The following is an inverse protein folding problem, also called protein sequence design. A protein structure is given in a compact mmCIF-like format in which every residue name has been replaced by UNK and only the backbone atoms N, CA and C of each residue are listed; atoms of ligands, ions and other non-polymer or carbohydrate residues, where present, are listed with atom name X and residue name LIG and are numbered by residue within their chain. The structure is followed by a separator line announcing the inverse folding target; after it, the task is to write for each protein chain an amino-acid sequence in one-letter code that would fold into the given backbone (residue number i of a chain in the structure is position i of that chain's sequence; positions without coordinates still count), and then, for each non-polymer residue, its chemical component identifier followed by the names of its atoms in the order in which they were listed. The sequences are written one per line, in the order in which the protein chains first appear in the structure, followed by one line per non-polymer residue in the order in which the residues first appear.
data_IF_799481035655
#
_entry.id   IF_799481035655
#
_cell.length_a   1.000
_cell.length_b   1.000
_cell.length_c   1.000
_cell.angle_alpha   90.00
_cell.angle_beta   90.00
_cell.angle_gamma   90.00
#
_symmetry.space_group_name_H-M   'P 1'
#
loop_
_entity.id
_entity.type
_entity.pdbx_description
1 polymer ?
#
# COMPACT_ATOMS: atom_id res chain seq x y z
N UNK A 1 1.19 22.84 -53.43
CA UNK A 1 0.67 21.34 -52.70
C UNK A 1 1.00 20.55 -51.79
N UNK A 2 1.45 21.39 -50.99
CA UNK A 2 2.10 21.21 -49.47
C UNK A 2 1.12 20.76 -48.05
N UNK A 3 0.03 21.45 -48.38
CA UNK A 3 -1.35 21.79 -47.00
C UNK A 3 -1.36 20.25 -46.87
N UNK A 4 -1.59 19.23 -47.74
CA UNK A 4 -2.48 17.64 -47.44
C UNK A 4 -1.38 16.92 -46.64
N UNK A 5 -0.43 17.18 -46.75
CA UNK A 5 0.69 15.73 -45.97
C UNK A 5 0.52 15.72 -44.36
N UNK A 6 0.60 17.18 -44.04
CA UNK A 6 0.61 17.26 -42.46
C UNK A 6 -0.63 17.66 -42.38
N UNK A 7 -1.88 17.47 -42.86
CA UNK A 7 -3.21 16.92 -42.13
C UNK A 7 -3.07 15.71 -41.89
N UNK A 8 -2.82 15.08 -42.85
CA UNK A 8 -2.39 13.22 -42.94
C UNK A 8 -2.08 12.75 -41.66
N UNK A 9 -0.60 13.30 -41.39
CA UNK A 9 0.00 13.33 -40.70
C UNK A 9 -0.74 13.44 -39.31
N UNK A 10 -1.42 14.57 -38.69
CA UNK A 10 -2.42 14.87 -37.53
C UNK A 10 -3.41 13.74 -37.56
N UNK A 11 -4.09 13.66 -38.73
CA UNK A 11 -5.20 12.14 -38.39
C UNK A 11 -4.59 11.21 -38.73
N UNK A 12 -3.83 10.37 -38.24
CA UNK A 12 -2.44 9.09 -38.23
C UNK A 12 -2.58 9.47 -36.48
N UNK A 13 -2.05 10.51 -36.30
CA UNK A 13 -1.85 10.82 -34.45
C UNK A 13 -3.11 10.58 -33.76
N UNK A 14 -4.36 11.50 -34.74
CA UNK A 14 -5.59 11.67 -33.46
C UNK A 14 -6.44 10.24 -33.36
N UNK A 15 -6.03 9.52 -34.72
CA UNK A 15 -6.97 7.97 -34.35
C UNK A 15 -5.69 6.79 -33.55
N UNK A 16 -4.94 7.31 -33.07
CA UNK A 16 -3.81 5.96 -32.47
C UNK A 16 -3.93 6.45 -30.68
N UNK A 17 -4.52 8.06 -30.56
CA UNK A 17 -4.30 8.27 -29.24
C UNK A 17 -5.74 7.60 -28.55
N UNK A 18 -7.06 6.90 -29.23
CA UNK A 18 -7.84 6.34 -28.44
C UNK A 18 -7.21 4.87 -27.83
N UNK A 19 -6.32 4.16 -28.97
CA UNK A 19 -5.56 2.55 -28.57
C UNK A 19 -4.92 3.29 -27.51
N UNK A 20 -4.24 4.09 -27.41
CA UNK A 20 -2.80 4.43 -26.62
C UNK A 20 -3.79 4.80 -25.10
N UNK A 21 -4.43 5.42 -25.49
CA UNK A 21 -5.74 5.91 -24.40
C UNK A 21 -5.94 4.15 -23.33
N UNK A 22 -6.86 3.23 -24.28
CA UNK A 22 -7.54 2.53 -23.84
C UNK A 22 -6.82 1.53 -23.15
N UNK A 23 -5.13 1.47 -23.89
CA UNK A 23 -4.13 0.50 -23.12
C UNK A 23 -3.80 1.32 -21.99
N UNK A 24 -3.59 2.68 -21.64
CA UNK A 24 -3.04 3.35 -20.60
C UNK A 24 -4.14 2.96 -19.77
N UNK A 25 -5.73 3.26 -20.13
CA UNK A 25 -6.53 2.26 -19.11
C UNK A 25 -6.87 0.98 -18.62
N UNK A 26 -6.39 0.28 -19.68
CA UNK A 26 -6.15 -1.03 -19.01
C UNK A 26 -4.92 -1.14 -18.07
N UNK A 27 -3.64 -0.75 -18.62
CA UNK A 27 -2.62 -0.80 -17.13
C UNK A 27 -3.06 -0.25 -15.81
N UNK A 28 -3.62 1.02 -15.89
CA UNK A 28 -4.41 1.58 -14.57
C UNK A 28 -4.95 1.15 -13.83
N UNK A 29 -6.03 0.06 -14.80
CA UNK A 29 -7.04 -1.10 -14.23
C UNK A 29 -6.57 -1.76 -14.07
N UNK A 30 -5.17 -2.46 -14.34
CA UNK A 30 -4.40 -3.84 -13.42
C UNK A 30 -3.86 -2.91 -12.21
N UNK A 31 -2.95 -2.23 -12.47
CA UNK A 31 -2.54 -1.85 -11.43
C UNK A 31 -3.57 -1.04 -9.92
N UNK A 32 -4.06 -0.24 -10.33
CA UNK A 32 -5.31 -0.33 -9.75
C UNK A 32 -5.76 -1.39 -8.84
N UNK A 33 -5.80 -2.75 -9.57
CA UNK A 33 -6.87 -3.52 -9.10
C UNK A 33 -5.91 -4.37 -8.18
N UNK A 34 -4.04 -4.38 -8.74
CA UNK A 34 -3.05 -5.11 -7.85
C UNK A 34 -3.03 -4.25 -6.30
N UNK A 35 -2.93 -2.70 -6.76
CA UNK A 35 -3.26 -1.87 -5.32
C UNK A 35 -4.33 -2.21 -4.31
N UNK A 36 -5.65 -2.01 -4.84
CA UNK A 36 -6.55 -2.65 -4.18
C UNK A 36 -6.68 -3.95 -3.07
N UNK A 37 -5.89 -4.67 -4.19
CA UNK A 37 -5.92 -5.85 -3.62
C UNK A 37 -5.06 -6.04 -2.44
N UNK A 38 -3.79 -5.57 -2.88
CA UNK A 38 -2.59 -5.38 -1.92
C UNK A 38 -3.32 -4.57 -0.45
N UNK A 39 -3.92 -3.55 -0.73
CA UNK A 39 -4.97 -2.70 0.54
C UNK A 39 -5.68 -3.39 1.26
N UNK A 40 -6.42 -4.43 0.55
CA UNK A 40 -7.24 -4.50 1.48
C UNK A 40 -7.01 -6.46 1.92
N UNK A 41 -6.46 -6.80 1.29
CA UNK A 41 -5.91 -8.15 1.90
C UNK A 41 -4.56 -8.47 2.84
N UNK A 42 -3.69 -7.83 2.54
CA UNK A 42 -2.29 -7.89 2.41
C UNK A 42 -2.16 -6.98 3.96
N UNK A 43 -2.72 -5.34 3.48
CA UNK A 43 -2.03 -4.93 4.76
C UNK A 43 -3.24 -5.45 6.01
N UNK A 44 -4.33 -5.84 6.10
CA UNK A 44 -5.62 -6.16 6.87
C UNK A 44 -4.51 -7.20 7.77
N UNK A 45 -4.03 -8.21 6.75
CA UNK A 45 -3.47 -9.39 7.19
C UNK A 45 -2.29 -9.27 8.23
N UNK A 46 -1.08 -7.83 7.87
CA UNK A 46 -0.05 -7.88 8.42
C UNK A 46 -0.45 -7.19 9.57
N UNK A 47 -1.49 -6.42 9.68
CA UNK A 47 -2.15 -5.49 10.96
C UNK A 47 -2.51 -6.90 11.97
N UNK A 48 -3.04 -7.58 11.54
CA UNK A 48 -3.69 -9.48 12.53
C UNK A 48 -2.59 -9.49 12.47
N UNK A 49 -1.61 -10.08 12.09
CA UNK A 49 -0.11 -10.64 12.69
C UNK A 49 0.54 -9.87 13.75
N UNK A 50 0.72 -8.50 12.88
CA UNK A 50 1.49 -7.67 14.41
C UNK A 50 0.76 -7.69 15.69
N UNK A 51 -0.60 -7.49 15.87
CA UNK A 51 -1.51 -7.82 17.15
C UNK A 51 -1.18 -9.24 17.39
N UNK A 52 -0.91 -10.16 16.62
CA UNK A 52 -1.42 -11.54 17.19
C UNK A 52 0.37 -11.93 17.90
N UNK A 53 1.33 -10.98 17.36
CA UNK A 53 2.58 -11.12 18.03
C UNK A 53 3.14 -10.27 19.09
N UNK A 54 2.33 -8.85 19.37
CA UNK A 54 1.98 -8.34 20.18
C UNK A 54 1.68 -8.97 21.57
N UNK A 55 0.16 -9.78 21.23
CA UNK A 55 -0.76 -10.69 22.31
C UNK A 55 0.13 -11.61 22.48
N UNK A 56 0.89 -12.22 22.02
CA UNK A 56 1.78 -13.86 22.15
C UNK A 56 3.40 -13.27 23.86
N UNK A 57 3.17 -11.55 23.19
CA UNK A 57 4.48 -10.94 23.93
C UNK A 57 3.65 -10.74 25.51
N UNK A 58 2.78 -10.08 25.24
CA UNK A 58 1.99 -9.63 26.56
C UNK A 58 1.49 -10.98 27.27
N UNK A 59 0.94 -12.02 26.87
CA UNK A 59 0.83 -13.36 27.12
C UNK A 59 1.66 -14.05 27.87
N UNK A 60 2.84 -14.11 27.44
CA UNK A 60 4.44 -14.24 27.71
C UNK A 60 4.95 -13.45 29.42
N UNK A 61 4.69 -12.22 29.17
CA UNK A 61 4.88 -11.13 29.93
C UNK A 61 4.28 -11.18 31.33
N UNK A 62 3.22 -11.46 31.07
CA UNK A 62 2.06 -11.93 31.96
C UNK A 62 1.55 -12.90 32.83
N UNK A 63 2.10 -14.17 31.95
CA UNK A 63 1.50 -15.51 32.51
C UNK A 63 3.02 -16.52 32.68
N UNK A 64 3.82 -16.26 32.38
CA UNK A 64 5.52 -16.84 32.62
C UNK A 64 6.39 -16.03 33.20
N UNK A 65 5.80 -15.54 34.31
CA UNK A 65 6.22 -14.29 35.20
C UNK A 65 7.70 -14.89 36.00
N UNK A 66 9.00 -15.75 35.49
CA UNK A 66 10.26 -15.68 35.70
C UNK A 66 10.51 -14.28 35.07
N UNK A 67 11.38 -13.95 35.34
CA UNK A 67 12.99 -13.21 34.70
C UNK A 67 12.99 -13.21 33.42
N UNK A 68 13.50 -14.38 32.73
CA UNK A 68 13.57 -15.03 31.66
C UNK A 68 12.46 -14.74 30.64
N UNK A 69 11.48 -14.95 30.97
CA UNK A 69 9.79 -14.86 30.28
C UNK A 69 9.16 -13.75 30.15
N UNK A 70 9.64 -12.30 31.22
CA UNK A 70 9.08 -11.40 31.05
C UNK A 70 10.13 -10.58 30.49
N UNK A 71 11.59 -10.62 30.28
CA UNK A 71 12.16 -10.20 29.29
C UNK A 71 11.72 -10.51 28.29
N UNK A 72 11.92 -11.55 27.50
CA UNK A 72 11.47 -12.10 26.25
C UNK A 72 10.13 -11.28 25.92
N UNK A 73 9.59 -11.96 27.06
CA UNK A 73 7.80 -10.87 26.55
C UNK A 73 7.75 -9.33 26.25
N UNK A 74 8.52 -8.37 27.19
CA UNK A 74 8.32 -7.97 27.28
C UNK A 74 9.63 -6.95 25.22
N UNK A 75 10.39 -7.75 24.86
CA UNK A 75 10.93 -7.90 23.62
C UNK A 75 9.91 -8.14 22.26
N UNK A 76 9.36 -9.14 22.64
CA UNK A 76 8.21 -9.18 21.90
C UNK A 76 6.94 -8.46 22.02
N UNK A 77 6.51 -7.44 23.16
CA UNK A 77 5.74 -6.50 22.65
C UNK A 77 5.87 -5.24 22.37
N UNK A 78 7.38 -5.21 22.24
CA UNK A 78 8.08 -3.85 21.77
C UNK A 78 8.37 -4.19 20.54
N UNK A 79 8.54 -5.42 19.65
CA UNK A 79 8.47 -5.57 18.22
C UNK A 79 7.06 -5.62 17.55
N UNK A 80 6.32 -6.05 18.81
CA UNK A 80 4.85 -5.82 17.91
C UNK A 80 3.90 -4.11 17.84
N UNK A 81 4.56 -3.34 18.82
CA UNK A 81 4.46 -1.82 18.72
C UNK A 81 4.88 -1.46 17.95
N UNK A 82 6.44 -1.56 17.42
CA UNK A 82 7.42 -1.28 16.44
C UNK A 82 6.34 -1.04 15.10
N UNK A 83 6.08 -2.67 15.09
CA UNK A 83 5.61 -3.03 13.16
C UNK A 83 3.91 -2.24 13.30
N UNK A 84 3.20 -1.99 14.47
CA UNK A 84 2.04 -1.49 14.15
C UNK A 84 2.23 0.22 14.18
N UNK A 85 3.44 1.11 14.93
CA UNK A 85 3.81 1.91 14.57
C UNK A 85 3.73 2.56 13.13
N UNK A 86 4.79 2.26 12.72
CA UNK A 86 5.50 1.92 10.92
C UNK A 86 4.24 1.90 10.53
N UNK A 87 3.55 0.70 10.45
CA UNK A 87 2.28 0.63 9.81
C UNK A 87 1.50 2.02 9.58
N UNK A 88 0.93 2.43 11.06
CA UNK A 88 0.13 3.68 11.34
C UNK A 88 0.60 4.79 10.49
N UNK A 89 1.91 4.41 11.23
CA UNK A 89 2.92 5.85 10.39
C UNK A 89 2.75 5.98 8.70
N UNK A 90 3.38 5.29 7.98
CA UNK A 90 3.22 5.06 6.45
C UNK A 90 1.64 5.25 6.49
N UNK A 91 0.52 4.81 6.82
CA UNK A 91 -0.43 5.09 6.11
C UNK A 91 -1.21 6.23 6.52
N UNK A 92 -0.73 6.48 7.38
CA UNK A 92 -0.84 8.01 8.08
C UNK A 92 -0.61 9.43 7.24
N UNK A 93 0.68 9.10 6.52
CA UNK A 93 1.45 9.70 5.73
C UNK A 93 0.79 9.78 4.11
N UNK A 94 0.56 8.69 3.88
CA UNK A 94 -0.34 8.34 2.55
C UNK A 94 -1.70 9.08 2.51
N UNK A 95 -2.38 8.64 4.19
CA UNK A 95 -3.79 9.48 3.50
C UNK A 95 -3.16 10.87 3.88
N UNK A 96 -2.58 11.66 4.90
CA UNK A 96 -2.38 12.70 4.75
C UNK A 96 -2.31 13.79 3.12
N UNK A 97 -1.01 12.97 2.35
CA UNK A 97 -0.70 13.22 1.47
C UNK A 97 -2.02 13.68 -0.03
N UNK A 98 -2.27 12.29 0.38
CA UNK A 98 -3.74 12.36 -0.47
C UNK A 98 -4.63 12.87 -0.42
N UNK A 99 -5.06 13.75 1.25
CA UNK A 99 -6.61 14.67 1.67
C UNK A 99 -5.40 16.24 1.17
N UNK A 100 -3.99 16.48 1.46
CA UNK A 100 -3.45 17.47 1.34
C UNK A 100 -3.41 17.68 -0.23
N UNK A 101 -3.36 16.94 -1.19
CA UNK A 101 -3.11 17.39 -2.86
C UNK A 101 -5.26 17.47 -3.18
N UNK A 102 -5.42 18.76 -3.21
CA UNK A 102 -6.79 18.91 -3.75
C UNK A 102 -6.02 18.62 -5.30
N UNK A 103 -6.71 17.49 -6.29
CA UNK A 103 -6.67 17.34 -7.21
C UNK A 103 -8.49 17.04 -7.94
#
# INVERSE_FOLDING_TARGET
MIKFSRIALLAGTLVLLPEVASAAETFKSLTAKIVTLVNTAVVPLIYAIAIVIFLIGMLRFFFLGGEEGREKGKQFMLWGIIALVVMFSVWGIVRLLLTALPG
#
